data_IF_668118638148
#
_entry.id   IF_668118638148
#
_cell.length_a   1.000
_cell.length_b   1.000
_cell.length_c   1.000
_cell.angle_alpha   90.00
_cell.angle_beta   90.00
_cell.angle_gamma   90.00
#
_symmetry.space_group_name_H-M   'P 1'
#
loop_
_entity.id
_entity.type
_entity.pdbx_description
1 polymer ?
#
# COMPACT_ATOMS: atom_id res chain seq x y z
N UNK A 1 -30.71 10.00 10.72
CA UNK A 1 -29.35 9.06 10.42
C UNK A 1 -28.82 9.69 11.41
N UNK A 2 -28.05 8.28 12.15
CA UNK A 2 -27.71 8.33 13.60
C UNK A 2 -25.70 9.06 13.88
N UNK A 3 -25.78 10.17 14.15
CA UNK A 3 -24.28 10.60 14.19
C UNK A 3 -23.71 9.14 15.07
N UNK A 4 -24.02 8.56 15.42
CA UNK A 4 -23.08 7.34 16.30
C UNK A 4 -22.74 6.63 14.84
N UNK A 5 -23.51 6.03 14.44
CA UNK A 5 -22.57 5.01 12.97
C UNK A 5 -22.49 5.93 12.17
N UNK A 6 -22.16 7.02 12.18
CA UNK A 6 -20.95 7.90 11.22
C UNK A 6 -19.90 7.82 11.90
N UNK A 7 -19.98 8.18 13.32
CA UNK A 7 -18.58 8.72 13.98
C UNK A 7 -17.49 7.13 13.70
N UNK A 8 -18.71 6.05 13.82
CA UNK A 8 -17.89 4.62 14.08
C UNK A 8 -17.45 4.18 12.27
N UNK A 9 -17.96 4.40 11.03
CA UNK A 9 -17.92 4.42 9.95
C UNK A 9 -16.70 4.94 9.92
N UNK A 10 -16.22 5.66 10.40
CA UNK A 10 -14.75 7.39 9.74
C UNK A 10 -14.03 6.71 10.69
N UNK A 11 -14.38 6.13 11.69
CA UNK A 11 -13.72 5.63 12.98
C UNK A 11 -12.71 4.00 12.11
N UNK A 12 -13.77 3.19 11.67
CA UNK A 12 -13.03 1.74 10.94
C UNK A 12 -12.35 2.41 9.99
N UNK A 13 -12.61 3.27 8.97
CA UNK A 13 -11.99 3.40 7.65
C UNK A 13 -10.29 4.18 8.13
N UNK A 14 -10.49 5.35 9.24
CA UNK A 14 -9.00 5.76 9.88
C UNK A 14 -8.40 4.13 10.33
N UNK A 15 -9.21 3.43 10.68
CA UNK A 15 -8.40 2.39 11.49
C UNK A 15 -8.11 1.27 10.74
N UNK A 16 -8.75 0.87 9.01
CA UNK A 16 -7.93 0.39 8.49
C UNK A 16 -7.14 1.43 7.52
N UNK A 17 -6.98 2.84 7.12
CA UNK A 17 -5.89 3.28 6.68
C UNK A 17 -4.40 3.71 7.10
N UNK A 18 -4.73 3.58 8.47
CA UNK A 18 -3.66 3.67 9.03
C UNK A 18 -2.90 2.05 9.59
N UNK A 19 -3.74 1.21 9.39
CA UNK A 19 -3.01 -0.58 9.26
C UNK A 19 -2.54 -0.77 7.63
N UNK A 20 -3.32 -0.12 6.63
CA UNK A 20 -2.42 -0.19 5.31
C UNK A 20 -1.20 0.45 5.12
N UNK A 21 -1.28 2.13 5.95
CA UNK A 21 -0.13 2.75 5.83
C UNK A 21 1.20 2.49 6.35
N UNK A 22 0.78 1.55 7.56
CA UNK A 22 1.70 0.79 8.23
C UNK A 22 2.54 -0.27 7.50
N UNK A 23 2.08 -1.49 6.92
CA UNK A 23 2.21 -2.23 5.61
C UNK A 23 3.06 -2.01 4.43
N UNK A 24 2.32 -0.73 3.90
CA UNK A 24 2.92 -0.18 3.29
C UNK A 24 4.07 0.47 3.30
N UNK A 25 4.80 1.41 4.50
CA UNK A 25 6.37 1.51 5.24
C UNK A 25 7.06 0.20 4.83
N UNK A 26 6.52 -0.68 5.60
CA UNK A 26 7.03 -2.06 5.71
C UNK A 26 7.38 -2.33 4.42
N UNK A 27 6.73 -2.19 3.46
CA UNK A 27 6.79 -2.61 1.98
C UNK A 27 8.11 -1.79 1.44
N UNK A 28 8.14 -0.62 1.23
CA UNK A 28 8.74 0.46 0.72
C UNK A 28 9.98 0.27 1.51
N UNK A 29 10.58 0.10 2.93
CA UNK A 29 11.51 -0.23 3.48
C UNK A 29 11.94 -1.91 3.13
N UNK A 30 11.63 -2.53 2.85
CA UNK A 30 11.70 -3.92 2.27
C UNK A 30 12.81 -3.95 0.66
N UNK A 31 11.47 -3.32 -0.13
CA UNK A 31 11.82 -2.82 -1.46
C UNK A 31 12.80 -2.24 -1.47
N UNK A 32 13.16 -0.89 -0.79
CA UNK A 32 14.25 -0.42 -0.95
C UNK A 32 15.81 -1.13 -0.45
N UNK A 33 16.48 -1.55 0.35
CA UNK A 33 16.44 -2.73 1.05
C UNK A 33 16.97 -3.72 -0.30
N UNK A 34 15.88 -4.20 -0.92
CA UNK A 34 16.29 -5.08 -1.76
C UNK A 34 16.73 -4.61 -3.41
N UNK A 35 16.43 -3.45 -3.89
CA UNK A 35 17.40 -2.74 -4.53
C UNK A 35 18.49 -2.12 -4.69
N UNK A 36 18.93 -1.79 -2.85
CA UNK A 36 20.39 -1.33 -3.27
C UNK A 36 21.22 -2.62 -3.07
N UNK A 37 20.93 -4.31 -2.93
CA UNK A 37 21.56 -5.22 -3.28
C UNK A 37 21.58 -5.50 -4.77
N UNK A 38 20.59 -5.05 -5.76
CA UNK A 38 20.95 -5.56 -7.07
C UNK A 38 22.45 -4.08 -7.61
N UNK A 39 22.39 -3.27 -7.21
CA UNK A 39 23.73 -2.74 -7.45
C UNK A 39 25.06 -3.29 -7.11
N UNK A 40 24.80 -3.93 -5.92
CA UNK A 40 25.71 -4.48 -5.23
C UNK A 40 26.45 -5.31 -6.53
N UNK A 41 25.91 -6.29 -7.27
CA UNK A 41 26.29 -7.46 -8.09
C UNK A 41 27.30 -6.47 -9.06
N UNK A 42 27.22 -5.44 -9.45
CA UNK A 42 27.79 -4.77 -10.66
C UNK A 42 29.09 -4.08 -10.39
N UNK A 43 29.19 -4.05 -8.95
CA UNK A 43 30.43 -3.24 -8.52
C UNK A 43 31.42 -3.70 -7.61
N UNK A 44 31.59 -5.01 -7.69
CA UNK A 44 32.84 -5.76 -6.61
C UNK A 44 32.90 -6.95 -6.24
N UNK A 45 32.68 -8.15 -7.91
CA UNK A 45 33.35 -8.85 -7.90
C UNK A 45 33.49 -10.40 -6.99
N UNK A 46 32.11 -11.33 -6.83
CA UNK A 46 32.19 -12.62 -6.75
C UNK A 46 31.94 -13.00 -5.13
N UNK A 47 31.20 -14.05 -5.10
CA UNK A 47 30.97 -15.16 -4.62
C UNK A 47 29.69 -15.21 -3.44
N UNK A 48 28.88 -14.54 -3.14
CA UNK A 48 27.61 -14.16 -2.69
C UNK A 48 26.40 -13.44 -3.81
N UNK A 49 25.45 -14.17 -3.87
CA UNK A 49 24.29 -14.44 -3.50
C UNK A 49 23.08 -15.32 -3.70
N UNK A 50 23.07 -16.04 -4.25
CA UNK A 50 21.89 -16.46 -4.95
C UNK A 50 21.21 -16.96 -4.26
N UNK A 51 21.58 -17.50 -2.86
CA UNK A 51 20.45 -18.14 -1.85
C UNK A 51 19.83 -16.92 -1.03
N UNK A 52 20.86 -16.06 -0.57
CA UNK A 52 19.77 -14.94 0.19
C UNK A 52 18.85 -13.73 -0.73
N UNK A 53 19.34 -14.07 -2.31
CA UNK A 53 18.34 -13.09 -3.01
C UNK A 53 17.18 -13.84 -3.10
N UNK A 54 16.72 -14.80 -2.95
CA UNK A 54 15.75 -15.63 -3.25
C UNK A 54 14.18 -15.80 -1.86
N UNK A 55 15.45 -15.69 -0.91
CA UNK A 55 14.39 -15.19 0.86
C UNK A 55 13.81 -13.66 0.64
N UNK A 56 14.96 -12.70 0.65
CA UNK A 56 14.61 -11.31 0.15
C UNK A 56 13.52 -11.20 -0.57
N UNK A 57 13.64 -11.53 -1.99
CA UNK A 57 12.37 -11.73 -2.89
C UNK A 57 11.14 -11.87 -2.68
N UNK A 58 11.24 -13.42 -1.48
CA UNK A 58 9.72 -13.96 -1.26
C UNK A 58 9.20 -12.81 -0.32
N UNK A 59 10.05 -12.88 1.08
CA UNK A 59 10.13 -11.64 1.73
C UNK A 59 9.30 -10.07 1.36
N UNK A 60 9.53 -9.66 0.29
CA UNK A 60 9.27 -8.58 -0.24
C UNK A 60 7.78 -8.82 -0.87
N UNK A 61 8.19 -10.31 -1.55
CA UNK A 61 6.38 -10.08 -1.97
C UNK A 61 5.06 -10.08 -0.86
N UNK A 62 5.90 -10.95 0.18
CA UNK A 62 5.04 -11.25 1.17
C UNK A 62 4.55 -10.02 2.16
N UNK A 63 5.38 -9.08 2.17
CA UNK A 63 5.16 -7.71 2.77
C UNK A 63 3.85 -6.69 1.38
N UNK A 64 4.25 -7.28 0.30
CA UNK A 64 3.21 -6.51 -0.53
C UNK A 64 2.26 -6.80 -0.75
N UNK A 65 1.75 -8.50 -0.67
CA UNK A 65 0.89 -8.88 -0.55
C UNK A 65 0.19 -8.72 0.88
N UNK A 66 0.98 -8.62 1.85
CA UNK A 66 0.02 -7.80 3.04
C UNK A 66 -0.78 -6.40 2.83
N UNK A 67 0.99 -5.60 2.06
CA UNK A 67 -0.05 -4.20 1.69
C UNK A 67 -0.87 -4.23 1.24
N UNK A 68 -1.26 -5.06 0.49
CA UNK A 68 -2.43 -5.55 -1.06
C UNK A 68 -3.79 -5.52 -0.35
N UNK A 69 -3.78 -6.42 0.64
CA UNK A 69 -4.33 -7.29 1.65
C UNK A 69 -5.49 -6.14 2.32
N UNK A 70 -4.68 -4.99 3.06
CA UNK A 70 -4.77 -3.71 3.91
C UNK A 70 -5.46 -2.53 3.43
N UNK A 71 -5.26 -2.70 2.21
CA UNK A 71 -5.33 -1.33 1.12
C UNK A 71 -6.61 -1.67 1.00
N UNK A 72 -6.97 -3.16 0.45
CA UNK A 72 -8.22 -3.82 0.11
C UNK A 72 -8.93 -3.61 1.45
N UNK A 73 -8.68 -3.39 2.65
CA UNK A 73 -9.39 -3.56 3.67
C UNK A 73 -9.95 -2.44 3.68
N UNK A 74 -9.25 -1.05 3.95
CA UNK A 74 -9.32 0.43 3.81
C UNK A 74 -9.99 0.87 2.27
N UNK A 75 -10.13 0.47 0.91
CA UNK A 75 -10.93 0.33 0.32
C UNK A 75 -12.23 0.11 0.65
N UNK A 76 -12.77 -0.86 1.20
CA UNK A 76 -13.93 -1.40 1.80
C UNK A 76 -14.71 -0.56 2.71
N UNK A 77 -13.87 -0.28 3.54
CA UNK A 77 -14.38 0.91 4.85
C UNK A 77 -14.85 2.29 4.18
N UNK A 78 -13.51 2.52 3.17
CA UNK A 78 -13.70 3.84 2.30
C UNK A 78 -15.55 4.08 1.40
N UNK A 79 -15.65 2.85 0.93
CA UNK A 79 -16.81 2.59 0.14
C UNK A 79 -18.42 2.92 1.27
N UNK A 80 -18.17 1.76 1.63
CA UNK A 80 -19.21 2.06 3.26
C UNK A 80 -19.13 3.69 4.04
N UNK A 81 -18.04 4.09 4.21
CA UNK A 81 -18.10 5.66 4.51
C UNK A 81 -19.10 6.23 3.47
N UNK A 82 -18.50 6.04 2.01
CA UNK A 82 -18.85 7.12 0.96
C UNK A 82 -20.93 7.03 0.84
N UNK A 83 -21.03 5.51 1.10
CA UNK A 83 -22.63 5.25 1.10
C UNK A 83 -23.28 5.92 1.66
N UNK A 84 -22.53 5.94 3.05
CA UNK A 84 -23.35 6.50 4.30
C UNK A 84 -23.30 7.94 5.01
N UNK A 85 -22.24 8.64 4.16
CA UNK A 85 -22.12 10.34 4.02
C UNK A 85 -22.09 10.93 3.04
N UNK A 86 -22.43 10.37 1.84
CA UNK A 86 -22.61 10.92 0.08
C UNK A 86 -21.40 11.85 0.28
N UNK A 87 -20.53 11.66 0.29
CA UNK A 87 -19.35 12.58 0.63
C UNK A 87 -18.75 11.97 -0.69
N UNK A 88 -17.90 12.55 -1.96
CA UNK A 88 -18.20 12.91 -3.14
C UNK A 88 -16.46 13.20 -3.20
N UNK A 89 -15.85 13.33 -2.05
CA UNK A 89 -14.76 13.24 -2.02
C UNK A 89 -13.54 12.70 -3.00
N UNK A 90 -12.54 12.90 -2.99
CA UNK A 90 -11.80 12.10 -3.71
C UNK A 90 -11.79 10.91 -4.07
N UNK A 91 -12.07 9.80 -2.85
CA UNK A 91 -12.54 8.44 -2.43
C UNK A 91 -12.88 7.78 -3.86
N UNK A 92 -13.44 8.67 -5.28
CA UNK A 92 -13.40 7.98 -6.52
C UNK A 92 -12.36 7.42 -7.45
N UNK A 93 -11.59 8.61 -7.03
CA UNK A 93 -10.23 8.38 -7.33
C UNK A 93 -9.33 7.30 -6.82
N UNK A 94 -9.71 7.34 -5.63
CA UNK A 94 -8.50 6.32 -4.91
C UNK A 94 -9.19 5.11 -4.89
N UNK A 95 -10.13 4.60 -5.12
CA UNK A 95 -10.67 3.30 -5.53
C UNK A 95 -10.74 2.94 -6.75
N UNK A 96 -10.21 3.69 -7.79
CA UNK A 96 -9.92 3.79 -9.11
C UNK A 96 -8.23 3.45 -8.77
N UNK A 97 -7.76 3.95 -8.31
CA UNK A 97 -6.22 3.87 -7.91
C UNK A 97 -6.03 2.48 -7.19
N UNK A 98 -6.81 2.04 -6.41
CA UNK A 98 -6.66 1.10 -5.65
C UNK A 98 -6.65 -0.53 -6.66
N UNK A 99 -7.68 -0.67 -7.26
CA UNK A 99 -7.82 -1.53 -8.28
C UNK A 99 -6.68 -1.58 -9.19
N UNK A 100 -6.26 -0.51 -9.80
CA UNK A 100 -5.24 -0.22 -10.62
C UNK A 100 -4.06 -0.89 -10.14
N UNK A 101 -3.82 -0.38 -8.70
CA UNK A 101 -2.70 -1.01 -8.05
C UNK A 101 -2.81 -2.27 -7.58
N UNK A 102 -3.72 -2.38 -7.26
CA UNK A 102 -3.55 -3.75 -7.02
C UNK A 102 -3.66 -5.34 -8.69
N UNK A 103 -3.95 -4.60 -9.46
CA UNK A 103 -4.15 -5.19 -10.74
C UNK A 103 -2.31 -5.29 -11.12
N UNK A 104 -2.50 -4.36 -11.15
CA UNK A 104 -0.25 -4.14 -11.61
C UNK A 104 0.93 -4.30 -11.02
N UNK A 105 0.18 -4.05 -9.86
CA UNK A 105 1.28 -4.53 -8.65
C UNK A 105 1.64 -6.51 -8.12
N UNK A 106 0.49 -6.91 -8.59
CA UNK A 106 -0.17 -8.41 -7.60
C UNK A 106 0.07 -9.16 -9.20
N UNK A 107 -0.41 -9.05 -10.40
CA UNK A 107 -0.01 -9.61 -11.47
C UNK A 107 1.16 -10.10 -11.69
N UNK A 108 2.04 -9.07 -11.82
CA UNK A 108 3.51 -9.35 -12.35
C UNK A 108 4.73 -9.11 -11.36
N UNK A 109 4.45 -9.46 -10.10
CA UNK A 109 6.03 -9.71 -9.04
C UNK A 109 6.44 -10.39 -8.42
N UNK A 110 7.88 -10.95 -8.39
CA UNK A 110 8.78 -10.45 -8.63
C UNK A 110 9.79 -11.06 -9.57
N UNK A 111 9.71 -10.29 -11.00
CA UNK A 111 10.67 -10.61 -12.10
C UNK A 111 11.90 -9.76 -11.70
N UNK A 112 13.09 -10.32 -11.99
CA UNK A 112 14.62 -9.48 -11.56
C UNK A 112 14.35 -7.63 -12.48
N UNK A 113 13.77 -7.42 -13.23
CA UNK A 113 14.25 -6.34 -13.70
C UNK A 113 12.88 -4.62 -12.63
N UNK A 114 11.69 -5.08 -12.34
CA UNK A 114 10.68 -4.33 -11.82
C UNK A 114 10.98 -3.53 -9.89
N UNK A 115 12.32 -3.94 -9.78
CA UNK A 115 12.05 -3.49 -7.87
C UNK A 115 11.53 -1.80 -7.94
N UNK A 116 11.98 -1.15 -9.08
CA UNK A 116 11.83 0.30 -8.96
C UNK A 116 10.41 0.76 -9.20
N UNK A 117 9.71 0.21 -10.32
CA UNK A 117 8.42 0.08 -10.40
C UNK A 117 7.69 0.07 -8.69
N UNK A 118 7.72 -1.05 -8.69
CA UNK A 118 7.21 -1.42 -7.09
C UNK A 118 7.48 -0.70 -6.03
N UNK A 119 8.63 0.06 -5.99
CA UNK A 119 8.71 1.00 -5.11
C UNK A 119 8.29 2.55 -5.65
N UNK A 120 8.45 2.83 -6.82
CA UNK A 120 7.29 4.15 -7.11
C UNK A 120 5.40 3.54 -7.05
N UNK A 121 5.10 2.78 -7.25
CA UNK A 121 4.00 2.20 -6.74
C UNK A 121 3.72 2.33 -5.78
N UNK A 122 4.12 1.73 -4.40
CA UNK A 122 4.05 1.80 -3.08
C UNK A 122 4.59 3.45 -2.57
N UNK A 123 5.41 4.04 -2.96
CA UNK A 123 5.47 5.76 -2.84
C UNK A 123 3.86 6.02 -3.04
N UNK A 124 3.30 6.15 -4.09
CA UNK A 124 2.09 6.63 -4.65
C UNK A 124 0.67 6.43 -3.58
N UNK A 125 1.09 4.99 -3.75
CA UNK A 125 -0.10 4.77 -2.41
C UNK A 125 0.35 5.08 -1.22
N UNK A 126 1.31 4.98 -0.50
CA UNK A 126 1.42 6.01 0.85
C UNK A 126 1.03 7.54 0.58
N UNK A 127 1.00 8.26 -0.39
CA UNK A 127 0.76 9.53 -0.30
C UNK A 127 -0.76 9.78 -0.40
N UNK A 128 -1.17 8.80 -1.23
CA UNK A 128 -2.89 8.68 -1.52
C UNK A 128 -3.35 8.50 -0.36
N UNK A 129 -3.11 7.69 0.73
CA UNK A 129 -3.25 6.77 2.11
C UNK A 129 -3.45 7.80 3.13
N UNK A 130 -2.30 8.80 3.11
CA UNK A 130 -2.02 9.96 4.08
C UNK A 130 -2.95 10.84 3.86
N UNK A 131 -2.80 11.28 2.46
CA UNK A 131 -4.00 12.59 2.04
C UNK A 131 -5.58 12.49 2.61
N UNK A 132 -5.64 10.80 2.20
CA UNK A 132 -7.05 10.63 2.75
C UNK A 132 -7.18 10.29 4.23
N UNK A 133 -6.44 9.79 4.67
CA UNK A 133 -6.64 9.94 6.13
C UNK A 133 -6.70 11.35 6.89
N UNK A 134 -5.86 12.20 6.56
CA UNK A 134 -6.11 13.45 6.71
C UNK A 134 -7.42 14.06 6.20
N UNK A 135 -8.24 13.71 5.11
CA UNK A 135 -8.93 14.35 5.19
C UNK A 135 -10.76 13.40 6.15
N UNK A 136 -10.14 11.90 6.00
CA UNK A 136 -10.98 11.70 6.59
C UNK A 136 -11.31 12.34 8.51
N UNK A 137 -10.16 12.29 9.10
CA UNK A 137 -9.42 13.08 10.18
C UNK A 137 -10.60 14.97 9.96
N UNK A 138 -10.73 15.45 9.21
CA UNK A 138 -11.38 16.54 9.07
C UNK A 138 -12.75 16.53 9.11
N UNK A 139 -13.03 15.64 8.78
CA UNK A 139 -14.45 14.95 8.43
C UNK A 139 -15.26 14.18 9.90
N UNK A 140 -14.59 14.35 10.40
CA UNK A 140 -14.82 13.24 12.00
C UNK A 140 -14.81 14.48 13.16
N UNK A 141 -14.46 15.94 12.65
CA UNK A 141 -15.25 16.89 13.38
C UNK A 141 -16.15 17.62 13.79
#
# INVERSE_FOLDING_TARGET
MNQEVMKQEIGEALAAGERALGSLYTAQNRLDSAGNWGIFDMLGGGFFTDMLKHSRMNDAAALMEKAKYDLQIFQRELRDVQMHLELKLELGGFLSFADFFFDGLVADYLVQSRISDAREQVRDAISRVEYLLDELKRQRI
#
